data_IF_741589055903
#
_entry.id   IF_741589055903
#
_cell.length_a   1.000
_cell.length_b   1.000
_cell.length_c   1.000
_cell.angle_alpha   90.00
_cell.angle_beta   90.00
_cell.angle_gamma   90.00
#
_symmetry.space_group_name_H-M   'P 1'
#
loop_
_entity.id
_entity.type
_entity.pdbx_description
1 polymer ?
#
# COMPACT_ATOMS: atom_id res chain seq x y z
N UNK A 1 -7.61 8.28 17.03
CA UNK A 1 -7.55 9.03 15.63
C UNK A 1 -6.21 8.67 14.46
N UNK A 2 -6.81 8.29 13.50
CA UNK A 2 -6.51 7.37 12.30
C UNK A 2 -5.59 8.53 12.17
N UNK A 3 -4.28 8.08 11.28
CA UNK A 3 -3.78 9.17 10.71
C UNK A 3 -3.39 8.35 8.96
N UNK A 4 -3.84 9.26 8.48
CA UNK A 4 -3.84 8.70 6.97
C UNK A 4 -2.48 9.34 5.99
N UNK A 5 -1.56 8.45 5.35
CA UNK A 5 -0.40 8.77 4.95
C UNK A 5 -0.50 8.80 3.12
N UNK A 6 0.29 9.33 2.76
CA UNK A 6 0.26 9.20 0.87
C UNK A 6 1.28 8.98 0.46
N UNK A 7 1.33 8.41 -0.67
CA UNK A 7 2.73 7.64 -1.30
C UNK A 7 2.65 7.16 -3.01
N UNK A 8 3.05 6.55 -3.30
CA UNK A 8 3.07 6.22 -4.59
C UNK A 8 3.68 4.75 -4.98
N UNK A 9 3.16 3.66 -5.44
CA UNK A 9 3.61 2.37 -5.78
C UNK A 9 4.35 2.40 -6.09
N UNK A 10 5.56 1.63 -6.04
CA UNK A 10 6.65 1.43 -6.13
C UNK A 10 6.78 0.17 -7.31
N UNK A 11 6.01 -0.69 -6.69
CA UNK A 11 5.55 -2.20 -7.97
C UNK A 11 4.65 -2.63 -6.79
N UNK A 12 4.14 -3.61 -7.94
CA UNK A 12 3.05 -4.62 -7.15
C UNK A 12 3.00 -5.64 -8.17
N UNK A 13 2.84 -6.77 -7.41
CA UNK A 13 2.75 -8.15 -8.46
C UNK A 13 1.70 -8.76 -7.92
N UNK A 14 0.88 -8.96 -9.59
CA UNK A 14 -0.48 -9.32 -9.28
C UNK A 14 -0.74 -11.28 -8.95
N UNK A 15 0.37 -11.01 -9.82
CA UNK A 15 0.06 -13.04 -9.22
C UNK A 15 0.59 -13.34 -7.74
N UNK A 16 1.36 -12.60 -7.31
CA UNK A 16 1.64 -12.77 -5.62
C UNK A 16 0.78 -12.07 -5.03
N UNK A 17 0.38 -11.17 -5.26
CA UNK A 17 -0.50 -10.57 -4.45
C UNK A 17 0.09 -9.44 -3.65
N UNK A 18 1.19 -8.96 -3.78
CA UNK A 18 1.79 -8.01 -2.89
C UNK A 18 2.79 -6.65 -3.73
N UNK A 19 3.22 -5.54 -3.08
CA UNK A 19 4.15 -5.18 -3.55
C UNK A 19 4.72 -4.23 -2.05
N UNK A 20 4.92 -2.72 -2.90
CA UNK A 20 5.87 -1.84 -1.57
C UNK A 20 5.51 -0.65 -2.27
N UNK A 21 4.92 0.25 -1.11
CA UNK A 21 4.74 1.48 -1.25
C UNK A 21 5.80 2.72 -1.34
N UNK A 22 6.05 3.21 -2.08
CA UNK A 22 6.87 4.74 -1.46
C UNK A 22 6.44 6.03 -0.66
N UNK A 23 7.27 5.70 0.37
CA UNK A 23 6.73 7.17 1.49
C UNK A 23 7.73 8.30 1.14
N UNK A 24 7.49 9.91 0.81
CA UNK A 24 8.46 10.78 0.98
C UNK A 24 9.35 10.56 2.06
N UNK A 25 8.83 10.26 2.82
CA UNK A 25 9.21 10.94 4.64
C UNK A 25 9.40 9.06 5.35
N UNK A 26 10.38 7.70 4.69
CA UNK A 26 10.50 6.71 5.36
C UNK A 26 10.84 5.81 4.82
N UNK A 27 10.69 4.90 5.38
CA UNK A 27 11.74 3.74 4.61
C UNK A 27 9.82 3.08 3.42
N UNK A 28 10.27 2.05 2.44
CA UNK A 28 9.30 1.63 1.39
C UNK A 28 8.18 0.30 2.64
N UNK A 29 7.02 0.94 2.17
CA UNK A 29 6.00 -0.14 3.07
C UNK A 29 5.75 -1.18 1.98
N UNK A 30 5.38 -2.19 2.92
CA UNK A 30 5.06 -3.71 2.02
C UNK A 30 3.85 -3.40 2.39
N UNK A 31 2.72 -3.84 0.93
CA UNK A 31 1.53 -3.64 1.33
C UNK A 31 0.73 -5.35 0.46
N UNK A 32 -0.12 -5.86 0.76
CA UNK A 32 -0.49 -6.85 0.15
C UNK A 32 -2.31 -7.11 -0.33
N UNK A 33 -2.70 -7.43 -0.92
CA UNK A 33 -3.74 -7.02 -2.06
C UNK A 33 -4.99 -7.11 -1.13
N UNK A 34 -4.95 -7.98 0.29
CA UNK A 34 -5.99 -8.28 1.21
C UNK A 34 -6.27 -6.53 1.68
N UNK A 35 -5.13 -5.94 2.21
CA UNK A 35 -5.14 -4.48 2.60
C UNK A 35 -5.27 -3.09 1.65
N UNK A 36 -5.78 -3.67 0.33
CA UNK A 36 -5.95 -2.76 -0.65
C UNK A 36 -7.89 -2.45 -0.39
N UNK A 37 -8.19 -1.59 -0.59
CA UNK A 37 -9.69 -1.22 -0.60
C UNK A 37 -10.27 -0.91 -1.57
N UNK A 38 -11.61 -1.16 -1.99
CA UNK A 38 -12.35 -1.31 -3.06
C UNK A 38 -13.29 -2.30 -3.58
N UNK A 39 -13.95 -2.37 -4.76
CA UNK A 39 -14.71 -3.65 -5.05
C UNK A 39 -13.77 -3.60 -6.31
N UNK A 40 -13.96 -5.02 -7.05
CA UNK A 40 -13.25 -5.16 -8.15
C UNK A 40 -11.98 -5.98 -7.72
N UNK A 41 -11.15 -5.70 -8.66
CA UNK A 41 -9.72 -5.86 -8.68
C UNK A 41 -9.44 -4.96 -7.71
N UNK A 42 -8.59 -5.76 -6.88
CA UNK A 42 -7.37 -5.21 -5.75
C UNK A 42 -6.24 -5.12 -6.29
N UNK A 43 -5.52 -4.44 -7.11
CA UNK A 43 -4.47 -4.47 -7.77
C UNK A 43 -3.66 -2.55 -8.08
N UNK A 44 -2.74 -2.35 -7.83
CA UNK A 44 -2.11 -0.89 -8.13
C UNK A 44 -1.31 -1.32 -8.94
N UNK A 45 -0.71 -0.29 -9.50
CA UNK A 45 0.26 -0.28 -11.09
C UNK A 45 1.35 0.85 -10.19
N UNK A 46 2.83 0.88 -10.83
CA UNK A 46 3.96 1.20 -10.85
C UNK A 46 3.25 3.17 -10.68
N UNK A 47 4.12 3.55 -9.70
CA UNK A 47 3.49 5.43 -9.53
C UNK A 47 2.03 5.41 -9.44
N UNK A 48 1.27 4.52 -9.06
CA UNK A 48 -0.24 4.89 -8.75
C UNK A 48 -0.17 5.86 -7.38
N UNK A 49 -0.33 6.58 -7.19
CA UNK A 49 -1.06 7.29 -5.95
C UNK A 49 -1.74 7.06 -5.12
N UNK A 50 -1.69 6.76 -3.71
CA UNK A 50 -2.80 5.97 -2.91
C UNK A 50 -2.47 6.45 -1.70
N UNK A 51 -3.29 6.27 -0.69
CA UNK A 51 -3.81 6.86 0.27
C UNK A 51 -3.67 5.80 1.31
N UNK A 52 -3.18 5.57 2.77
CA UNK A 52 -3.14 4.76 3.53
C UNK A 52 -3.04 4.65 4.88
N UNK A 53 -2.63 4.10 5.71
CA UNK A 53 -2.68 3.64 7.03
C UNK A 53 -1.42 2.88 7.01
N UNK A 54 -0.49 3.04 8.44
CA UNK A 54 0.61 2.49 8.30
C UNK A 54 0.50 1.53 9.72
N UNK A 55 0.58 0.36 9.75
CA UNK A 55 0.61 -0.75 10.76
C UNK A 55 1.69 -1.70 10.71
N UNK A 56 2.28 -1.87 12.00
CA UNK A 56 3.47 -2.82 12.20
C UNK A 56 2.81 -4.34 11.94
N UNK A 57 3.24 -5.18 10.80
CA UNK A 57 2.96 -6.66 10.90
C UNK A 57 4.50 -7.20 11.24
N UNK A 58 4.52 -8.41 10.87
CA UNK A 58 5.05 -9.62 11.25
C UNK A 58 6.37 -9.35 9.97
N UNK A 59 6.21 -8.43 9.24
CA UNK A 59 7.49 -8.36 8.27
C UNK A 59 7.98 -6.94 8.56
N UNK A 60 7.37 -6.49 9.43
CA UNK A 60 7.86 -4.84 9.98
C UNK A 60 6.55 -4.03 9.59
N UNK A 61 7.06 -2.84 8.91
CA UNK A 61 5.77 -1.95 8.46
C UNK A 61 5.20 -2.18 7.50
N UNK A 62 3.61 -2.16 7.27
CA UNK A 62 3.03 -2.19 6.54
C UNK A 62 1.63 -1.13 6.12
N UNK A 63 1.57 -1.20 5.02
CA UNK A 63 0.51 -0.31 4.62
C UNK A 63 -0.83 -1.17 4.52
N UNK A 64 -2.18 -0.71 5.31
CA UNK A 64 -3.46 -1.37 5.29
C UNK A 64 -4.29 0.05 5.00
N UNK A 65 -5.64 -0.51 4.74
CA UNK A 65 -6.82 0.32 4.11
C UNK A 65 -6.28 1.36 2.73
N UNK A 66 -5.66 0.90 1.98
CA UNK A 66 -4.91 1.33 0.71
C UNK A 66 -6.08 1.69 -0.66
N UNK A 67 -6.27 2.97 -0.91
CA UNK A 67 -7.08 3.21 -1.44
C UNK A 67 -6.41 4.11 -2.45
N UNK A 68 -6.48 3.98 -3.75
CA UNK A 68 -6.37 5.16 -5.17
C UNK A 68 -6.61 6.62 -4.82
N UNK A 69 -5.60 7.48 -5.19
CA UNK A 69 -6.48 9.00 -5.13
C UNK A 69 -6.57 9.44 -6.14
#
# INVERSE_FOLDING_TARGET
MEERYTGSVKWFNEAKGYGFIKRDDGPDLFVHYTNIEGSGFRTLKEDDQVEFEVNEGPKGLQAVKVNKI
#
